data_IF_411901166104
#
_entry.id   IF_411901166104
#
_cell.length_a   1.000
_cell.length_b   1.000
_cell.length_c   1.000
_cell.angle_alpha   90.00
_cell.angle_beta   90.00
_cell.angle_gamma   90.00
#
_symmetry.space_group_name_H-M   'P 1'
#
loop_
_entity.id
_entity.type
_entity.pdbx_description
1 polymer ?
#
# COMPACT_ATOMS: atom_id res chain seq x y z
N UNK A 1 22.45 8.67 -18.33
CA UNK A 1 21.53 7.59 -17.50
C UNK A 1 20.17 7.97 -18.12
N UNK A 2 19.29 7.25 -19.25
CA UNK A 2 18.46 7.39 -19.60
C UNK A 2 17.15 7.49 -18.40
N UNK A 3 16.09 8.28 -18.16
CA UNK A 3 15.49 8.43 -16.35
C UNK A 3 14.35 7.15 -17.41
N UNK A 4 14.17 6.52 -18.25
CA UNK A 4 13.17 5.38 -18.07
C UNK A 4 13.85 4.17 -17.70
N UNK A 5 15.36 3.80 -17.59
CA UNK A 5 16.08 3.10 -16.70
C UNK A 5 15.98 2.81 -15.79
N UNK A 6 15.82 4.05 -14.85
CA UNK A 6 15.45 3.73 -13.74
C UNK A 6 14.67 3.88 -12.73
N UNK A 7 12.96 3.56 -13.74
CA UNK A 7 12.12 3.35 -13.54
C UNK A 7 11.83 1.93 -13.84
N UNK A 8 12.60 1.19 -14.20
CA UNK A 8 12.63 -0.36 -14.71
C UNK A 8 13.92 -1.40 -14.39
N UNK A 9 14.62 -0.71 -13.45
CA UNK A 9 15.70 -1.44 -13.07
C UNK A 9 15.61 -2.43 -12.48
N UNK A 10 14.92 -2.90 -11.51
CA UNK A 10 14.40 -3.82 -10.76
C UNK A 10 13.63 -4.86 -11.23
N UNK A 11 13.96 -6.31 -10.93
CA UNK A 11 13.88 -7.36 -11.17
C UNK A 11 11.95 -7.83 -11.17
N UNK A 12 12.00 -7.40 -9.93
CA UNK A 12 10.54 -7.69 -9.50
C UNK A 12 9.56 -6.65 -9.01
N UNK A 13 9.66 -5.66 -9.85
CA UNK A 13 9.16 -4.21 -9.44
C UNK A 13 9.61 -3.22 -10.65
N UNK A 14 8.61 -2.11 -10.84
CA UNK A 14 8.49 -0.99 -11.43
C UNK A 14 7.78 0.34 -11.15
N UNK A 15 8.51 1.71 -11.34
CA UNK A 15 7.68 2.64 -10.92
C UNK A 15 7.06 3.41 -11.90
N UNK A 16 6.20 3.68 -11.70
CA UNK A 16 5.23 4.81 -12.07
C UNK A 16 5.72 6.02 -11.86
N UNK A 17 6.13 7.08 -12.56
CA UNK A 17 6.75 8.48 -11.67
C UNK A 17 5.31 9.08 -11.94
N UNK A 18 5.50 10.01 -10.79
CA UNK A 18 4.50 11.05 -10.93
C UNK A 18 4.36 12.02 -11.64
N UNK A 19 5.24 12.48 -12.62
CA UNK A 19 4.62 13.22 -13.34
C UNK A 19 4.11 12.72 -14.71
N UNK A 20 4.25 11.34 -14.80
CA UNK A 20 3.48 10.97 -15.43
C UNK A 20 2.01 10.31 -15.24
N UNK A 21 1.36 10.63 -14.06
CA UNK A 21 0.25 10.67 -13.58
C UNK A 21 -0.45 12.02 -14.04
N UNK A 22 -1.97 12.14 -14.24
CA UNK A 22 -2.71 12.55 -14.07
C UNK A 22 -3.92 12.40 -13.37
N UNK A 23 -5.12 13.18 -13.63
CA UNK A 23 -6.18 13.30 -12.57
C UNK A 23 -6.84 12.16 -13.46
N UNK A 24 -6.94 11.81 -14.71
CA UNK A 24 -7.22 10.95 -15.40
C UNK A 24 -6.30 9.12 -15.78
N UNK A 25 -5.69 9.69 -15.09
CA UNK A 25 -4.70 8.23 -15.05
C UNK A 25 -3.42 8.49 -15.61
N UNK A 26 -2.72 7.53 -16.07
CA UNK A 26 -1.19 7.58 -16.90
C UNK A 26 -0.98 8.44 -17.92
N UNK A 27 -0.35 9.57 -18.40
CA UNK A 27 -0.34 9.79 -19.65
C UNK A 27 0.45 8.81 -20.76
N UNK A 28 -0.49 9.15 -21.92
CA UNK A 28 0.33 8.57 -23.28
C UNK A 28 1.60 8.01 -23.27
N UNK A 29 2.40 8.89 -22.91
CA UNK A 29 3.96 8.36 -23.42
C UNK A 29 3.99 7.28 -22.39
N UNK A 30 4.24 7.35 -21.18
CA UNK A 30 4.30 6.51 -19.89
C UNK A 30 3.66 4.84 -20.20
N UNK A 31 1.94 5.12 -21.13
CA UNK A 31 1.56 3.97 -21.03
C UNK A 31 2.01 3.52 -22.27
N UNK A 32 2.67 4.14 -23.22
CA UNK A 32 2.81 3.56 -24.88
C UNK A 32 4.51 2.77 -24.44
N UNK A 33 5.45 3.68 -23.16
CA UNK A 33 5.76 3.00 -22.57
C UNK A 33 5.89 1.36 -22.00
N UNK A 34 4.95 1.36 -20.90
CA UNK A 34 4.51 -0.20 -20.60
C UNK A 34 4.16 -1.04 -21.94
N UNK A 35 3.62 -0.56 -22.59
CA UNK A 35 2.92 -1.13 -23.40
C UNK A 35 3.89 -2.22 -24.35
N UNK A 36 4.88 -1.53 -24.62
CA UNK A 36 6.16 -1.74 -25.80
C UNK A 36 7.27 -2.76 -24.54
N UNK A 37 6.65 -3.18 -23.45
CA UNK A 37 7.10 -3.91 -22.24
C UNK A 37 6.11 -5.08 -22.29
N UNK A 38 5.57 -4.94 -22.86
CA UNK A 38 4.35 -6.29 -22.78
C UNK A 38 3.16 -5.98 -21.82
N UNK A 39 2.80 -4.50 -21.44
CA UNK A 39 1.94 -4.78 -20.24
C UNK A 39 0.81 -4.91 -21.41
N UNK A 40 -0.47 -5.44 -20.68
CA UNK A 40 -1.88 -5.70 -21.69
C UNK A 40 -2.56 -4.39 -21.73
N UNK A 41 -3.52 -3.97 -22.55
CA UNK A 41 -4.50 -2.97 -22.90
C UNK A 41 -5.31 -2.95 -21.42
N UNK A 42 -6.03 -4.17 -21.19
CA UNK A 42 -6.89 -3.74 -20.44
C UNK A 42 -6.06 -3.72 -19.50
N UNK A 43 -4.98 -4.02 -18.90
CA UNK A 43 -4.12 -3.93 -17.30
C UNK A 43 -4.20 -2.00 -17.62
N UNK A 44 -3.26 -1.47 -18.52
CA UNK A 44 -3.65 -0.16 -18.62
C UNK A 44 -4.95 0.41 -18.32
N UNK A 45 -6.23 0.27 -18.89
CA UNK A 45 -7.25 0.67 -18.99
C UNK A 45 -7.95 0.12 -17.40
N UNK A 46 -7.10 -0.74 -16.76
CA UNK A 46 -7.92 -0.90 -14.97
C UNK A 46 -7.11 0.10 -14.54
N UNK A 47 -5.87 0.39 -14.29
CA UNK A 47 -5.28 1.51 -14.10
C UNK A 47 -5.37 3.10 -14.18
N UNK A 48 -5.60 3.50 -15.18
CA UNK A 48 -5.92 4.67 -15.43
C UNK A 48 -7.79 5.02 -14.99
N UNK A 49 -8.62 4.04 -14.84
CA UNK A 49 -9.81 3.62 -14.36
C UNK A 49 -9.80 4.06 -12.94
N UNK A 50 -8.77 3.03 -12.14
CA UNK A 50 -8.57 3.22 -11.30
C UNK A 50 -8.25 4.20 -10.63
N UNK A 51 -7.53 4.89 -11.11
CA UNK A 51 -6.54 6.25 -10.34
C UNK A 51 -7.85 7.20 -10.24
N UNK A 52 -8.52 7.21 -12.21
CA UNK A 52 -9.27 8.46 -12.12
C UNK A 52 -10.81 8.34 -11.11
N UNK A 53 -10.97 7.24 -10.93
CA UNK A 53 -11.81 7.30 -9.53
C UNK A 53 -11.28 7.20 -8.29
N UNK A 54 -10.13 7.00 -8.02
CA UNK A 54 -9.66 7.40 -6.74
C UNK A 54 -9.55 8.84 -6.44
N UNK A 55 -9.10 9.58 -7.76
CA UNK A 55 -9.30 11.38 -7.84
C UNK A 55 -10.46 11.83 -7.34
N UNK A 56 -11.18 11.13 -7.90
CA UNK A 56 -12.86 11.75 -7.73
C UNK A 56 -13.14 11.63 -6.94
N UNK A 57 -12.99 9.95 -6.05
CA UNK A 57 -13.65 9.87 -4.47
C UNK A 57 -12.74 10.95 -3.43
N UNK A 58 -11.76 11.04 -3.81
CA UNK A 58 -11.11 11.79 -2.74
C UNK A 58 -11.28 13.14 -3.01
N UNK A 59 -11.31 13.37 -3.54
CA UNK A 59 -12.01 15.15 -4.27
C UNK A 59 -13.33 15.33 -3.00
N UNK A 60 -14.76 14.58 -3.70
CA UNK A 60 -15.50 14.17 -2.59
C UNK A 60 -15.66 14.00 -1.35
N UNK A 61 -14.73 12.83 -1.01
CA UNK A 61 -14.37 13.16 0.50
C UNK A 61 -13.57 13.72 1.27
N UNK A 62 -12.95 14.91 0.52
CA UNK A 62 -12.12 15.92 0.92
C UNK A 62 -13.08 16.88 1.12
N UNK A 63 -13.80 17.25 0.37
CA UNK A 63 -14.76 18.61 -0.18
C UNK A 63 -15.89 18.40 1.40
N UNK A 64 -16.52 17.34 1.55
CA UNK A 64 -17.37 16.70 2.50
C UNK A 64 -16.62 16.65 3.75
N UNK A 65 -15.95 16.10 4.00
CA UNK A 65 -15.13 15.84 5.32
C UNK A 65 -13.24 16.18 5.35
N UNK A 66 -13.13 17.26 5.57
CA UNK A 66 -11.48 17.95 5.32
C UNK A 66 -10.69 17.67 6.91
N UNK A 67 -11.01 17.24 7.13
CA UNK A 67 -10.45 16.97 8.90
C UNK A 67 -9.87 15.94 8.77
N UNK A 68 -10.96 14.72 8.54
CA UNK A 68 -11.19 13.23 7.92
C UNK A 68 -10.08 13.30 7.18
N UNK A 69 -10.01 13.44 5.98
CA UNK A 69 -10.05 13.12 4.66
C UNK A 69 -8.73 14.19 3.73
N UNK A 70 -7.74 13.80 2.48
CA UNK A 70 -6.79 14.28 2.04
C UNK A 70 -7.31 14.94 0.68
N UNK A 71 -6.79 15.54 0.56
CA UNK A 71 -6.78 16.53 -1.13
C UNK A 71 -6.62 14.80 -1.83
N UNK A 72 -7.01 14.81 -3.08
CA UNK A 72 -6.03 13.77 -3.90
C UNK A 72 -5.03 14.53 -4.59
N UNK A 73 -4.12 13.11 -4.29
CA UNK A 73 -2.20 13.55 -4.45
C UNK A 73 -2.06 12.34 -5.19
N UNK A 74 -1.05 13.34 -6.11
CA UNK A 74 0.16 12.03 -6.70
C UNK A 74 0.87 11.77 -6.14
N UNK A 75 1.14 10.19 -6.07
CA UNK A 75 2.77 9.81 -5.68
C UNK A 75 3.21 8.71 -7.01
N UNK A 76 4.57 8.83 -6.55
CA UNK A 76 5.11 7.78 -7.45
C UNK A 76 4.25 6.32 -7.22
N UNK A 77 3.55 5.20 -8.37
CA UNK A 77 2.97 4.06 -8.00
C UNK A 77 4.09 2.90 -8.14
N UNK A 78 4.41 2.30 -7.00
CA UNK A 78 5.58 1.32 -7.55
C UNK A 78 4.75 -0.03 -7.75
N UNK A 79 4.81 -0.80 -8.58
CA UNK A 79 4.21 -2.04 -9.28
C UNK A 79 5.11 -2.58 -8.66
N UNK A 80 4.50 -3.98 -8.01
CA UNK A 80 5.45 -5.45 -7.38
C UNK A 80 5.51 -6.63 -8.43
N UNK A 81 5.66 -7.02 -9.92
CA UNK A 81 5.60 -7.74 -10.75
C UNK A 81 6.21 -9.44 -10.05
N UNK A 82 7.10 -9.37 -8.94
CA UNK A 82 7.30 -10.63 -8.27
C UNK A 82 7.43 -10.05 -6.92
N UNK A 83 6.46 -10.71 -6.04
CA UNK A 83 6.49 -10.29 -4.80
C UNK A 83 7.69 -11.17 -3.75
N UNK A 84 7.93 -12.29 -4.62
CA UNK A 84 9.39 -13.00 -4.26
C UNK A 84 10.42 -12.05 -4.07
N UNK A 85 10.78 -10.50 -5.02
CA UNK A 85 11.92 -10.34 -4.66
C UNK A 85 11.43 -8.53 -3.95
N UNK A 86 10.14 -8.20 -3.36
CA UNK A 86 9.83 -7.26 -2.55
C UNK A 86 9.19 -7.89 -1.34
N UNK A 87 9.85 -6.86 -0.16
CA UNK A 87 9.24 -6.73 1.34
C UNK A 87 7.84 -6.38 0.77
N UNK A 88 7.01 -7.03 1.24
CA UNK A 88 5.59 -6.34 1.95
C UNK A 88 5.47 -5.63 2.50
N UNK A 89 4.87 -4.27 2.04
CA UNK A 89 4.52 -2.84 3.22
C UNK A 89 5.64 -2.10 2.95
N UNK A 90 6.73 -2.50 2.07
CA UNK A 90 8.27 -1.33 1.90
C UNK A 90 7.12 -0.39 1.41
N UNK A 91 8.31 0.98 1.50
CA UNK A 91 8.12 2.17 0.65
C UNK A 91 9.27 2.50 -0.21
N UNK A 92 9.71 2.33 -0.63
CA UNK A 92 10.99 2.38 -1.55
C UNK A 92 11.13 3.78 -2.10
N UNK A 93 10.05 4.55 -2.05
CA UNK A 93 10.35 6.33 -1.47
C UNK A 93 9.21 6.78 -0.46
N UNK A 94 10.02 6.56 0.79
CA UNK A 94 9.11 6.96 2.26
C UNK A 94 8.62 7.99 1.63
N UNK A 95 7.23 7.79 2.21
CA UNK A 95 5.82 8.74 2.03
C UNK A 95 5.85 9.56 0.66
N UNK A 96 6.40 9.25 -0.16
CA UNK A 96 6.42 9.46 -1.52
C UNK A 96 6.48 8.85 -2.61
N UNK A 97 5.94 7.19 -2.28
CA UNK A 97 5.68 6.23 -3.50
C UNK A 97 3.99 5.30 -2.49
N UNK A 98 3.44 4.37 -3.64
CA UNK A 98 2.08 3.66 -3.05
C UNK A 98 2.88 2.89 -3.67
N UNK A 99 2.66 0.86 -2.33
CA UNK A 99 3.15 0.08 -2.97
C UNK A 99 1.87 -0.78 -3.97
N UNK A 100 1.53 -1.42 -5.09
CA UNK A 100 0.75 -2.02 -5.57
C UNK A 100 1.38 -3.69 -5.90
N UNK A 101 0.22 -4.65 -6.46
CA UNK A 101 0.73 -5.63 -6.73
C UNK A 101 0.41 -5.59 -8.00
N UNK A 102 1.54 -6.27 -9.23
CA UNK A 102 0.66 -6.17 -10.54
C UNK A 102 -0.88 -6.73 -10.65
N UNK A 103 -1.27 -7.94 -9.74
CA UNK A 103 -2.34 -8.25 -9.27
C UNK A 103 -3.32 -7.58 -9.49
N UNK A 104 -3.29 -6.51 -9.16
CA UNK A 104 -3.99 -5.82 -8.64
C UNK A 104 -4.86 -4.87 -9.47
N UNK A 105 -4.26 -4.77 -10.69
CA UNK A 105 -4.82 -4.10 -12.10
C UNK A 105 -4.72 -5.15 -13.35
N UNK A 106 -5.13 -6.26 -12.82
CA UNK A 106 -4.94 -7.54 -13.62
C UNK A 106 -6.76 -8.27 -13.61
N UNK A 107 -7.18 -8.19 -14.82
CA UNK A 107 -8.67 -7.80 -14.63
C UNK A 107 -9.76 -9.19 -14.25
N UNK A 108 -8.90 -10.87 -13.83
CA UNK A 108 -9.32 -11.52 -13.71
C UNK A 108 -9.25 -11.80 -12.42
N UNK A 109 -8.29 -10.52 -11.10
CA UNK A 109 -8.07 -11.19 -10.12
C UNK A 109 -8.33 -9.49 -9.51
N UNK A 110 -8.92 -8.08 -10.00
CA UNK A 110 -9.14 -7.07 -9.32
C UNK A 110 -10.05 -6.71 -10.30
N UNK A 111 -10.49 -5.29 -9.89
CA UNK A 111 -11.43 -4.41 -10.73
C UNK A 111 -11.34 -2.75 -9.80
N UNK A 112 -11.80 -1.93 -10.50
CA UNK A 112 -11.92 -0.45 -10.33
C UNK A 112 -12.34 0.07 -8.96
N UNK A 113 -13.37 -0.59 -8.38
CA UNK A 113 -13.78 -0.62 -7.15
C UNK A 113 -12.53 -0.88 -6.16
N UNK A 114 -12.28 -2.37 -5.80
CA UNK A 114 -11.01 -2.57 -5.62
C UNK A 114 -9.63 -1.80 -5.46
N UNK A 115 -9.27 -1.66 -6.38
CA UNK A 115 -7.69 -0.84 -6.74
C UNK A 115 -8.40 0.83 -6.49
N UNK A 116 -9.23 0.89 -6.52
CA UNK A 116 -9.49 2.69 -5.75
C UNK A 116 -9.52 2.74 -4.64
N UNK A 117 -10.17 1.52 -3.68
CA UNK A 117 -10.11 1.53 -1.96
C UNK A 117 -8.48 1.29 -1.86
N UNK A 118 -7.57 0.81 -2.55
CA UNK A 118 -6.43 0.07 -2.24
C UNK A 118 -5.50 1.67 -2.21
N UNK A 119 -5.95 2.09 -3.41
CA UNK A 119 -5.23 3.71 -3.26
C UNK A 119 -4.90 4.90 -2.17
N UNK A 120 -6.62 4.62 -1.55
CA UNK A 120 -6.97 5.26 -0.07
C UNK A 120 -6.04 4.45 0.84
N UNK A 121 -6.03 3.02 0.89
CA UNK A 121 -5.35 2.21 1.74
C UNK A 121 -3.84 2.27 1.93
N UNK A 122 -3.26 2.23 0.87
CA UNK A 122 -1.80 2.78 0.94
C UNK A 122 -1.42 4.01 1.08
N UNK A 123 -2.25 5.18 0.73
CA UNK A 123 -1.73 6.67 1.23
C UNK A 123 -2.01 7.20 2.54
N UNK A 124 -3.39 6.33 3.44
CA UNK A 124 -2.97 6.30 4.73
C UNK A 124 -2.45 5.46 5.67
N UNK A 125 -1.87 4.22 4.88
CA UNK A 125 -0.50 3.15 5.15
C UNK A 125 0.89 4.39 5.72
N UNK A 126 0.91 4.99 4.00
CA UNK A 126 1.96 5.64 3.67
C UNK A 126 2.32 7.07 4.87
N UNK A 127 1.16 7.29 5.57
CA UNK A 127 1.24 8.56 6.91
C UNK A 127 1.53 7.90 7.65
N UNK A 128 0.83 6.52 8.34
CA UNK A 128 1.02 6.59 9.42
C UNK A 128 1.64 5.39 9.85
N UNK A 129 2.80 4.61 8.75
CA UNK A 129 3.61 3.42 9.23
C UNK A 129 2.63 2.02 9.91
N UNK A 130 1.33 2.39 9.41
CA UNK A 130 0.49 1.16 10.11
C UNK A 130 -0.51 0.66 9.59
N UNK A 131 -0.55 -0.58 9.30
CA UNK A 131 -1.52 -0.92 8.00
C UNK A 131 -3.07 -1.32 8.88
N UNK A 132 -3.13 -1.45 10.07
CA UNK A 132 -4.35 -1.36 11.16
C UNK A 132 -4.95 -0.30 11.28
N UNK A 133 -4.40 0.73 11.26
CA UNK A 133 -4.39 2.16 11.32
C UNK A 133 -5.09 2.75 10.09
N UNK A 134 -4.20 2.32 8.82
CA UNK A 134 -4.94 2.32 7.62
C UNK A 134 -6.22 1.60 7.13
N UNK A 135 -6.32 0.48 7.71
CA UNK A 135 -7.88 -0.26 6.92
C UNK A 135 -8.89 0.13 8.49
N UNK A 136 -8.55 0.74 9.57
CA UNK A 136 -9.73 1.68 10.34
C UNK A 136 -10.44 2.38 10.22
N UNK A 137 -9.34 3.21 9.50
CA UNK A 137 -9.50 5.14 9.18
C UNK A 137 -10.25 4.61 7.95
N UNK A 138 -10.15 3.62 7.08
CA UNK A 138 -11.08 4.01 5.79
C UNK A 138 -11.89 2.97 5.86
N UNK A 139 -12.57 3.31 6.94
CA UNK A 139 -14.42 2.62 7.16
C UNK A 139 -14.78 2.94 6.51
N UNK A 140 -14.72 4.66 6.83
CA UNK A 140 -15.64 5.73 6.85
C UNK A 140 -15.85 5.91 5.01
N UNK A 141 -14.57 5.70 4.34
CA UNK A 141 -15.14 5.11 2.63
C UNK A 141 -16.23 4.84 2.24
N UNK A 142 -16.79 3.45 2.91
CA UNK A 142 -17.57 2.61 2.49
C UNK A 142 -19.23 3.32 2.75
N UNK A 143 -19.01 4.22 3.82
CA UNK A 143 -20.69 4.89 4.54
C UNK A 143 -20.69 5.70 3.36
N UNK A 144 -20.63 6.28 2.04
CA UNK A 144 -20.94 6.75 1.31
C UNK A 144 -21.17 6.41 -0.07
N UNK A 145 -20.43 5.21 -0.28
CA UNK A 145 -20.79 4.33 -1.24
C UNK A 145 -21.96 3.76 -1.62
N UNK A 146 -22.84 3.72 -3.19
CA UNK A 146 -23.81 3.03 -3.21
C UNK A 146 -23.63 1.79 -3.29
N UNK A 147 -25.13 0.90 -3.21
CA UNK A 147 -24.92 -0.61 -3.08
C UNK A 147 -24.38 -1.27 -4.42
N UNK A 148 -24.20 -0.70 -5.38
CA UNK A 148 -23.32 -1.51 -6.37
C UNK A 148 -22.07 -0.81 -6.78
N UNK A 149 -21.82 -0.17 -5.88
CA UNK A 149 -20.07 0.35 -6.16
C UNK A 149 -19.61 -0.99 -4.83
N UNK A 150 -20.75 -0.81 -3.50
CA UNK A 150 -20.07 -1.94 -2.49
C UNK A 150 -20.02 -3.48 -3.13
N UNK A 151 -21.00 -3.91 -3.82
CA UNK A 151 -20.91 -5.01 -4.84
C UNK A 151 -20.24 -5.16 -5.40
N UNK A 152 -19.42 -4.54 -6.77
CA UNK A 152 -18.46 -4.31 -7.07
C UNK A 152 -17.31 -4.33 -6.28
N UNK A 153 -16.88 -4.01 -5.36
CA UNK A 153 -15.82 -4.41 -4.71
C UNK A 153 -16.09 -5.62 -3.75
N UNK A 154 -16.80 -5.88 -3.00
CA UNK A 154 -17.05 -7.45 -2.78
C UNK A 154 -16.86 -8.29 -3.56
N UNK A 155 -17.34 -8.16 -5.07
CA UNK A 155 -17.18 -9.05 -6.12
C UNK A 155 -15.45 -9.20 -5.97
N UNK A 156 -14.90 -8.00 -6.28
CA UNK A 156 -13.86 -7.91 -6.77
C UNK A 156 -12.54 -8.34 -5.54
N UNK A 157 -13.29 -8.89 -4.15
CA UNK A 157 -12.05 -8.79 -3.40
C UNK A 157 -11.96 -9.99 -2.78
N UNK A 158 -13.22 -10.83 -3.66
CA UNK A 158 -13.27 -12.19 -3.18
C UNK A 158 -12.19 -13.29 -4.26
N UNK A 159 -11.86 -12.49 -5.76
CA UNK A 159 -11.05 -13.24 -6.49
C UNK A 159 -9.90 -12.45 -6.17
N UNK A 160 -9.33 -11.68 -5.14
CA UNK A 160 -8.27 -10.81 -5.31
C UNK A 160 -6.90 -11.75 -4.87
N UNK A 161 -5.78 -11.90 -5.69
CA UNK A 161 -4.95 -12.84 -5.42
C UNK A 161 -3.67 -11.91 -4.76
N UNK A 162 -3.36 -11.04 -4.11
CA UNK A 162 -2.64 -10.08 -3.41
C UNK A 162 -1.97 -11.00 -2.29
N UNK A 163 -1.06 -11.24 -2.21
CA UNK A 163 -0.42 -11.78 -0.75
C UNK A 163 -1.00 -11.75 0.51
N UNK A 164 -1.76 -10.17 0.62
CA UNK A 164 -2.77 -10.37 2.13
C UNK A 164 -4.03 -10.06 1.15
N UNK A 165 -4.67 -10.92 0.58
CA UNK A 165 -5.87 -11.07 -0.14
C UNK A 165 -6.99 -11.52 1.02
N UNK A 166 -6.53 -11.99 2.03
CA UNK A 166 -7.22 -12.33 3.06
C UNK A 166 -8.09 -11.14 3.92
N UNK A 167 -7.19 -10.06 4.28
CA UNK A 167 -7.69 -8.72 4.70
C UNK A 167 -8.65 -7.75 3.65
N UNK A 168 -8.60 -8.12 2.32
CA UNK A 168 -9.42 -7.55 1.47
C UNK A 168 -10.55 -8.51 1.54
N UNK A 169 -10.96 -9.77 1.45
CA UNK A 169 -12.07 -10.48 1.70
C UNK A 169 -12.37 -10.08 2.93
N UNK A 170 -12.00 -10.36 4.15
CA UNK A 170 -12.83 -10.05 5.81
C UNK A 170 -13.07 -8.56 5.84
N UNK A 171 -12.45 -7.44 4.80
CA UNK A 171 -13.39 -6.04 4.46
C UNK A 171 -14.23 -6.50 4.06
N UNK A 172 -14.60 -7.04 2.87
CA UNK A 172 -16.03 -7.46 2.21
C UNK A 172 -16.79 -8.05 2.50
N UNK A 173 -17.16 -9.14 3.86
CA UNK A 173 -17.58 -10.02 4.14
C UNK A 173 -17.85 -9.13 5.58
N UNK A 174 -17.02 -7.95 5.97
CA UNK A 174 -17.62 -6.52 7.00
C UNK A 174 -18.54 -5.47 6.41
N UNK A 175 -19.31 -5.71 5.00
CA UNK A 175 -19.79 -4.31 4.73
C UNK A 175 -20.88 -4.50 5.14
N UNK A 176 -22.03 -5.60 5.78
CA UNK A 176 -22.81 -5.67 6.33
C UNK A 176 -23.22 -4.36 7.35
N UNK A 177 -21.97 -4.65 8.43
CA UNK A 177 -21.75 -4.50 9.37
C UNK A 177 -21.30 -2.69 9.22
N UNK A 178 -20.67 -2.50 8.09
CA UNK A 178 -19.63 -1.33 8.26
C UNK A 178 -20.66 -0.09 7.78
N UNK A 179 -21.99 -0.87 7.06
CA UNK A 179 -23.10 0.46 6.87
C UNK A 179 -23.41 0.86 7.95
N UNK A 180 -23.41 0.22 9.21
CA UNK A 180 -24.25 0.50 10.27
C UNK A 180 -23.45 1.51 11.08
N UNK A 181 -22.23 1.76 11.06
CA UNK A 181 -21.56 2.54 11.11
C UNK A 181 -22.21 4.36 11.15
N UNK A 182 -21.50 5.23 11.71
CA UNK A 182 -21.52 6.90 11.54
C UNK A 182 -20.64 7.35 11.54
N UNK A 183 -20.61 8.66 10.60
CA UNK A 183 -19.23 9.40 10.72
C UNK A 183 -19.98 10.93 11.00
N UNK A 184 -18.98 11.80 11.65
CA UNK A 184 -19.17 13.15 12.58
C UNK A 184 -19.97 13.99 11.35
N UNK A 185 -19.25 14.14 9.75
CA UNK A 185 -19.74 14.91 8.63
C UNK A 185 -20.19 14.00 7.60
N UNK A 186 -19.49 12.46 6.90
CA UNK A 186 -20.07 12.01 5.82
C UNK A 186 -21.46 11.11 5.94
N UNK A 187 -21.65 10.56 7.04
CA UNK A 187 -23.09 10.08 7.97
C UNK A 187 -23.23 10.13 9.27
N UNK A 188 -23.60 11.71 9.75
CA UNK A 188 -24.23 11.73 11.11
C UNK A 188 -25.23 11.06 11.53
N UNK A 189 -25.04 11.00 12.95
CA UNK A 189 -26.05 9.44 13.27
C UNK A 189 -27.49 10.81 13.72
N UNK A 190 -28.53 10.08 13.84
CA UNK A 190 -29.86 10.59 13.83
C UNK A 190 -29.50 11.27 14.89
N UNK A 191 -30.71 12.17 15.58
CA UNK A 191 -30.43 13.48 16.77
C UNK A 191 -30.87 12.82 18.26
N UNK A 192 -31.47 11.49 17.53
CA UNK A 192 -32.08 10.56 18.93
C UNK A 192 -31.06 9.12 18.14
N UNK A 193 -30.16 8.66 18.97
CA UNK A 193 -29.85 6.76 18.77
C UNK A 193 -30.33 6.25 20.13
N UNK A 194 -30.72 5.14 19.52
CA UNK A 194 -31.16 4.64 20.50
C UNK A 194 -30.24 3.66 21.13
N UNK A 195 -29.14 3.39 21.12
CA UNK A 195 -28.02 2.79 21.87
C UNK A 195 -26.65 4.01 21.46
N UNK A 196 -25.87 3.29 23.01
CA UNK A 196 -24.37 4.56 22.67
C UNK A 196 -23.81 3.91 21.43
N UNK A 197 -22.84 5.28 21.28
CA UNK A 197 -21.70 4.87 20.50
C UNK A 197 -20.17 5.39 21.32
N UNK A 198 -19.81 4.56 20.78
CA UNK A 198 -17.76 4.83 21.03
C UNK A 198 -17.38 5.55 19.79
N UNK A 199 -15.95 6.66 20.34
CA UNK A 199 -15.73 7.14 19.01
C UNK A 199 -14.30 6.93 18.79
N UNK A 200 -14.06 6.46 17.56
CA UNK A 200 -12.61 6.27 16.83
C UNK A 200 -12.54 7.58 16.36
N UNK A 201 -11.48 8.47 17.25
CA UNK A 201 -11.42 9.91 17.31
C UNK A 201 -10.44 9.67 15.92
N UNK A 202 -9.18 8.79 15.75
CA UNK A 202 -8.09 9.03 14.76
C UNK A 202 -9.07 8.67 12.90
N UNK A 203 -10.42 8.56 13.35
CA UNK A 203 -11.22 8.02 11.67
C UNK A 203 -12.35 9.02 12.17
N UNK A 204 -12.88 9.91 12.84
CA UNK A 204 -14.24 10.40 13.13
C UNK A 204 -15.44 9.24 12.81
N UNK A 205 -15.05 8.39 13.28
CA UNK A 205 -16.01 7.38 13.62
C UNK A 205 -16.66 7.13 14.61
N UNK A 206 -18.39 7.25 14.30
CA UNK A 206 -18.70 6.53 15.64
C UNK A 206 -19.25 4.95 15.73
N UNK A 207 -18.94 4.27 16.53
CA UNK A 207 -19.16 2.92 16.22
C UNK A 207 -20.50 2.35 17.33
N UNK A 208 -20.93 2.22 17.14
CA UNK A 208 -22.75 1.50 18.15
C UNK A 208 -22.02 0.10 18.94
N UNK A 209 -22.19 0.34 20.04
CA UNK A 209 -21.17 -0.47 20.90
C UNK A 209 -21.11 -1.74 20.93
N UNK A 210 -22.90 -2.29 20.10
CA UNK A 210 -23.31 -3.40 19.92
C UNK A 210 -22.02 -4.05 18.59
N UNK A 211 -21.22 -3.17 17.77
CA UNK A 211 -20.53 -3.06 16.59
C UNK A 211 -18.67 -3.29 16.92
N UNK A 212 -18.84 -3.10 18.81
CA UNK A 212 -17.06 -2.66 18.89
C UNK A 212 -16.18 -4.00 18.73
N UNK A 213 -16.89 -4.89 18.80
CA UNK A 213 -16.54 -6.53 18.71
C UNK A 213 -15.96 -6.71 17.13
N UNK A 214 -17.00 -6.53 16.67
CA UNK A 214 -16.61 -6.30 14.71
C UNK A 214 -15.66 -5.73 14.67
N UNK A 215 -15.51 -4.39 15.13
CA UNK A 215 -14.57 -3.78 14.79
C UNK A 215 -13.06 -4.35 15.14
N UNK A 216 -13.17 -4.60 16.29
CA UNK A 216 -11.71 -5.37 16.66
C UNK A 216 -11.43 -6.53 15.74
N UNK A 217 -12.32 -7.33 15.66
CA UNK A 217 -12.01 -8.63 15.46
C UNK A 217 -11.72 -8.41 13.77
N UNK A 218 -12.52 -7.18 12.51
CA UNK A 218 -11.52 -7.08 11.29
C UNK A 218 -9.97 -6.46 12.14
N UNK A 219 -9.65 -5.54 12.55
CA UNK A 219 -8.44 -5.21 12.93
C UNK A 219 -7.59 -6.04 12.81
N UNK A 220 -8.52 -7.19 13.79
CA UNK A 220 -7.19 -8.40 14.04
C UNK A 220 -7.02 -9.23 13.21
N UNK A 221 -7.56 -9.45 12.01
CA UNK A 221 -7.55 -10.07 10.99
C UNK A 221 -6.38 -9.27 9.92
N UNK A 222 -6.85 -7.45 9.66
CA UNK A 222 -5.75 -7.49 9.07
C UNK A 222 -4.11 -7.45 9.49
N UNK A 223 -4.12 -7.34 10.96
CA UNK A 223 -2.96 -8.13 11.47
C UNK A 223 -2.45 -9.03 10.91
N UNK A 224 -2.76 -10.03 11.49
CA UNK A 224 -2.76 -11.77 11.83
C UNK A 224 -1.83 -11.27 9.86
N UNK A 225 -3.33 -10.85 8.99
CA UNK A 225 -2.71 -11.48 7.20
C UNK A 225 -1.17 -10.44 7.13
N UNK A 226 -1.21 -9.35 7.35
CA UNK A 226 -0.07 -8.74 7.54
C UNK A 226 1.17 -9.38 7.70
N UNK A 227 1.28 -9.90 9.13
CA UNK A 227 2.20 -10.31 9.70
C UNK A 227 2.57 -11.74 8.75
N UNK A 228 1.39 -12.80 8.93
CA UNK A 228 1.70 -13.85 7.91
C UNK A 228 2.39 -13.47 6.63
N UNK A 229 1.71 -12.56 5.67
CA UNK A 229 2.60 -11.99 4.61
C UNK A 229 4.30 -11.26 4.50
N UNK A 230 4.30 -10.48 5.87
CA UNK A 230 5.85 -10.45 6.22
C UNK A 230 6.40 -12.26 6.44
N UNK A 231 6.21 -12.72 7.40
CA UNK A 231 6.32 -13.97 7.42
C UNK A 231 7.06 -14.86 6.63
N UNK A 232 6.04 -14.97 5.76
CA UNK A 232 6.47 -15.72 4.59
C UNK A 232 7.18 -15.16 3.77
N UNK A 233 7.11 -13.54 3.45
CA UNK A 233 8.54 -13.25 2.95
C UNK A 233 9.80 -13.63 3.57
N UNK A 234 9.78 -13.28 4.14
CA UNK A 234 11.21 -13.58 5.17
C UNK A 234 11.55 -15.43 5.39
N UNK A 235 10.66 -16.13 5.30
CA UNK A 235 11.27 -17.47 5.40
C UNK A 235 11.56 -18.01 3.81
N UNK A 236 11.23 -17.07 2.81
CA UNK A 236 11.78 -16.92 1.22
C UNK A 236 13.42 -16.64 1.57
N UNK A 237 13.64 -15.76 2.09
CA UNK A 237 15.20 -15.51 2.31
C UNK A 237 15.46 -15.25 3.52
N UNK A 238 15.29 -16.57 4.31
CA UNK A 238 15.82 -16.61 5.69
C UNK A 238 17.30 -17.69 4.49
N UNK A 239 18.79 -17.09 4.82
CA UNK A 239 19.74 -17.92 4.62
C UNK A 239 19.42 -19.53 4.69
N UNK A 240 19.59 -20.55 3.74
CA UNK A 240 20.05 -21.62 4.36
C UNK A 240 21.32 -22.13 4.69
N UNK A 241 21.49 -23.20 5.56
CA UNK A 241 22.75 -23.42 6.36
C UNK A 241 23.67 -23.32 5.34
N UNK A 242 25.04 -22.94 5.78
CA UNK A 242 26.09 -22.83 4.92
C UNK A 242 26.07 -21.71 3.38
N UNK A 243 25.22 -20.81 3.77
CA UNK A 243 25.09 -19.62 2.74
C UNK A 243 25.62 -18.46 3.26
N UNK A 244 26.17 -17.48 2.70
CA UNK A 244 26.25 -16.32 2.99
C UNK A 244 25.37 -15.56 4.02
N UNK A 245 25.88 -14.69 4.69
CA UNK A 245 24.76 -13.94 4.95
C UNK A 245 24.75 -12.52 4.75
N UNK A 246 23.05 -11.86 4.53
CA UNK A 246 22.86 -10.77 4.16
C UNK A 246 23.62 -9.81 4.27
N UNK A 247 24.51 -9.70 5.37
CA UNK A 247 25.30 -8.41 5.71
C UNK A 247 26.54 -8.50 5.29
N UNK A 248 26.69 -10.02 4.54
CA UNK A 248 27.63 -10.30 3.59
C UNK A 248 27.85 -10.03 2.04
N UNK A 249 26.79 -10.15 1.94
CA UNK A 249 25.38 -10.02 0.43
C UNK A 249 25.98 -8.19 0.42
N UNK A 250 24.98 -7.81 1.32
CA UNK A 250 25.27 -6.13 1.19
C UNK A 250 26.62 -5.79 1.23
N UNK A 251 27.57 -5.91 2.07
CA UNK A 251 28.85 -5.16 1.85
C UNK A 251 29.82 -5.74 0.71
N UNK A 252 29.62 -6.96 0.07
CA UNK A 252 30.19 -7.51 -1.33
C UNK A 252 29.57 -6.73 -2.64
N UNK A 253 27.89 -6.15 -2.07
CA UNK A 253 27.20 -5.40 -3.35
C UNK A 253 27.96 -4.25 -3.01
N UNK A 254 27.86 -3.34 -1.73
CA UNK A 254 28.64 -1.71 -1.73
C UNK A 254 29.72 -1.94 -2.34
N UNK A 255 31.32 -2.69 -2.36
CA UNK A 255 32.34 -2.54 -2.62
C UNK A 255 32.13 -2.88 -3.91
N UNK A 256 31.34 -3.29 -4.60
CA UNK A 256 31.12 -3.92 -6.07
C UNK A 256 30.67 -2.75 -6.80
N UNK A 257 29.06 -2.38 -6.55
CA UNK A 257 28.53 -1.34 -7.46
C UNK A 257 28.95 0.14 -7.36
N UNK A 258 29.45 0.25 -5.79
CA UNK A 258 29.65 1.33 -5.29
C UNK A 258 29.00 3.01 -5.35
N UNK A 259 27.18 1.93 -5.20
CA UNK A 259 26.19 3.33 -5.42
C UNK A 259 26.73 4.70 -5.02
N UNK A 260 26.41 5.92 -5.54
CA UNK A 260 26.04 7.37 -5.18
C UNK A 260 24.95 6.86 -3.79
N UNK A 261 25.15 6.41 -2.88
CA UNK A 261 24.62 6.17 -1.48
C UNK A 261 24.94 6.58 -0.18
N UNK A 262 24.38 7.21 0.40
CA UNK A 262 24.71 7.60 1.98
C UNK A 262 24.07 6.19 2.42
N UNK A 263 24.44 5.63 3.78
CA UNK A 263 24.10 4.57 4.56
C UNK A 263 24.51 5.23 5.71
N UNK A 264 23.17 5.76 6.69
CA UNK A 264 23.13 5.78 8.21
C UNK A 264 22.73 4.81 9.13
N UNK A 265 22.80 4.92 10.39
CA UNK A 265 21.92 4.68 11.15
C UNK A 265 20.84 5.34 11.71
N UNK A 266 19.94 5.23 12.26
CA UNK A 266 19.00 5.50 12.92
C UNK A 266 19.69 7.21 14.00
N UNK A 267 20.54 6.94 14.35
CA UNK A 267 21.27 7.78 15.08
C UNK A 267 21.64 9.13 14.14
N UNK A 268 21.71 8.63 13.15
CA UNK A 268 22.31 9.41 11.84
C UNK A 268 24.21 9.32 11.49
N UNK A 269 24.98 8.53 12.26
CA UNK A 269 26.14 8.00 12.15
C UNK A 269 26.44 7.58 10.79
N UNK A 270 26.93 7.45 10.32
CA UNK A 270 27.51 7.35 8.98
C UNK A 270 27.67 6.01 8.90
N UNK A 271 27.49 4.58 8.45
CA UNK A 271 27.73 3.10 8.21
C UNK A 271 28.07 2.67 6.77
N UNK A 272 28.09 3.47 5.67
CA UNK A 272 28.79 3.38 4.78
C UNK A 272 28.62 4.46 3.92
N UNK A 273 29.45 5.16 3.32
CA UNK A 273 30.02 6.65 2.17
C UNK A 273 30.95 5.96 1.13
N UNK A 274 30.05 6.27 0.20
CA UNK A 274 30.93 5.92 -1.82
C UNK A 274 31.88 6.57 -1.54
N UNK A 275 32.46 7.58 -1.11
CA UNK A 275 33.72 7.78 -1.11
C UNK A 275 34.68 7.38 -0.32
N UNK A 276 34.08 6.45 0.37
CA UNK A 276 35.06 5.10 1.08
C UNK A 276 34.41 4.13 1.22
N UNK A 277 34.32 3.56 -0.50
CA UNK A 277 33.59 2.33 -0.55
C UNK A 277 34.28 1.34 -0.09
N UNK A 278 35.39 1.11 0.26
CA UNK A 278 35.99 -0.13 0.51
C UNK A 278 35.87 -0.45 2.07
N UNK A 279 35.33 0.50 3.03
CA UNK A 279 35.05 0.19 3.90
C UNK A 279 33.32 -0.21 4.97
N UNK A 280 33.37 -1.26 4.44
CA UNK A 280 32.42 -1.84 4.81
C UNK A 280 32.26 -2.49 6.47
N UNK A 281 32.92 -2.20 7.23
CA UNK A 281 33.17 -2.84 8.60
C UNK A 281 31.73 -2.49 9.25
N UNK A 282 31.22 -0.72 9.38
CA UNK A 282 30.57 -0.35 9.95
C UNK A 282 29.04 -0.88 9.73
N UNK A 283 28.60 -0.66 8.44
CA UNK A 283 27.10 -1.42 7.53
C UNK A 283 27.41 -3.19 7.91
N UNK A 284 28.35 -3.49 7.72
CA UNK A 284 28.29 -5.34 7.87
C UNK A 284 27.85 -5.78 9.67
N UNK A 285 28.93 -4.67 10.46
CA UNK A 285 28.58 -5.12 12.01
C UNK A 285 27.00 -4.48 12.48
N UNK A 286 26.33 -3.57 11.69
CA UNK A 286 25.20 -2.71 11.73
C UNK A 286 23.91 -4.19 11.70
N UNK A 287 24.21 -4.74 9.81
CA UNK A 287 23.44 -5.79 9.77
C UNK A 287 23.60 -7.03 10.74
N UNK A 288 24.83 -7.44 11.13
CA UNK A 288 25.09 -8.46 11.43
C UNK A 288 24.27 -8.41 12.95
N UNK A 289 23.91 -7.31 13.50
CA UNK A 289 23.11 -7.31 14.60
C UNK A 289 21.22 -7.78 14.23
N UNK A 290 21.46 -7.48 12.93
CA UNK A 290 19.49 -7.39 12.74
C UNK A 290 19.01 -9.37 12.89
N UNK A 291 19.96 -10.12 12.46
CA UNK A 291 19.98 -11.17 12.56
C UNK A 291 19.26 -12.50 13.37
N UNK A 292 18.45 -11.17 14.01
CA UNK A 292 17.82 -12.39 15.12
C UNK A 292 16.12 -12.18 15.27
#
# INVERSE_FOLDING_TARGET
MKLASFFFDHDGLFVIPIEHLTPEGMTAEFRAALADRGREAAWLDLFDEAFALYWKRARELYDEAPATWFPPRRQHVAIVTDPSHVRPYSQPLKRSSWLFYESDFTPETSGAELACYLFFHTERYGLSGNILASAVHNLAYFLVRSRDEIAAFTEQAARCTRPDAASMRALAEAQSWIRRLYHTELKPPALMLDEQVGKLEAADLLVPMSLQSSVKELATAFKQDAQRVVADYYALHTPKAGMQTHAVEVASWLERERPTVLITAGSGSILWDPDRADDVAAVTAALGGIAA
#
